data_IF_875871533500
#
_entry.id   IF_875871533500
#
_cell.length_a   1.000
_cell.length_b   1.000
_cell.length_c   1.000
_cell.angle_alpha   90.00
_cell.angle_beta   90.00
_cell.angle_gamma   90.00
#
_symmetry.space_group_name_H-M   'P 1'
#
loop_
_entity.id
_entity.type
_entity.pdbx_description
1 polymer ?
#
# COMPACT_ATOMS: atom_id res chain seq x y z
N UNK A 1 8.25 16.95 42.01
CA UNK A 1 6.82 17.32 40.73
C UNK A 1 7.53 18.49 40.18
N UNK A 2 7.63 17.63 38.71
CA UNK A 2 7.30 16.68 37.89
C UNK A 2 8.45 16.04 36.84
N UNK A 3 8.44 15.31 36.43
CA UNK A 3 8.84 14.44 35.67
C UNK A 3 8.86 14.23 34.39
N UNK A 4 8.43 15.06 33.87
CA UNK A 4 8.03 14.90 32.09
C UNK A 4 9.35 14.32 30.99
N UNK A 5 9.01 12.74 31.27
CA UNK A 5 9.75 12.07 30.32
C UNK A 5 9.42 12.36 28.93
N UNK A 6 10.61 12.78 28.29
CA UNK A 6 10.83 12.78 27.15
C UNK A 6 10.73 11.42 25.95
N UNK A 7 9.52 11.07 25.59
CA UNK A 7 9.86 9.44 25.00
C UNK A 7 10.53 9.98 23.59
N UNK A 8 11.69 9.27 23.45
CA UNK A 8 12.53 9.42 22.14
C UNK A 8 11.44 8.48 21.22
N UNK A 9 10.98 9.33 20.04
CA UNK A 9 10.41 8.75 19.07
C UNK A 9 11.33 8.25 18.36
N UNK A 10 11.75 6.89 17.88
CA UNK A 10 12.66 6.73 17.78
C UNK A 10 12.47 6.87 15.57
N UNK A 11 13.60 6.46 14.81
CA UNK A 11 13.18 7.24 13.65
C UNK A 11 12.01 6.76 12.72
N UNK A 12 11.46 5.90 13.55
CA UNK A 12 9.98 5.35 12.51
C UNK A 12 9.17 6.73 12.91
N UNK A 13 8.89 6.87 13.54
CA UNK A 13 8.09 8.82 14.09
C UNK A 13 8.77 9.41 13.31
N UNK A 14 9.78 9.75 12.68
CA UNK A 14 9.95 11.08 12.50
C UNK A 14 9.93 10.87 10.74
N UNK A 15 9.90 9.46 10.20
CA UNK A 15 9.31 8.94 8.89
C UNK A 15 7.69 9.31 8.98
N UNK A 16 6.96 8.81 10.17
CA UNK A 16 5.66 8.97 10.00
C UNK A 16 5.38 10.36 9.72
N UNK A 17 5.80 10.99 10.35
CA UNK A 17 5.42 12.66 10.57
C UNK A 17 5.87 13.89 9.32
N UNK A 18 6.88 13.10 8.23
CA UNK A 18 6.84 13.09 7.22
C UNK A 18 5.70 12.96 6.30
N UNK A 19 5.60 12.00 6.57
CA UNK A 19 4.01 10.83 6.02
C UNK A 19 2.81 12.05 5.73
N UNK A 20 2.64 12.65 6.73
CA UNK A 20 1.62 13.68 7.33
C UNK A 20 1.29 14.79 7.84
N UNK A 21 2.78 15.52 7.45
CA UNK A 21 2.82 16.78 8.51
C UNK A 21 2.36 17.91 7.56
N UNK A 22 2.12 17.89 6.18
CA UNK A 22 1.97 18.82 5.35
C UNK A 22 0.50 18.76 4.04
N UNK A 23 -0.03 17.83 4.49
CA UNK A 23 -0.64 17.29 3.43
C UNK A 23 -0.15 16.44 2.38
N UNK A 24 1.01 16.64 2.14
CA UNK A 24 1.88 16.42 0.85
C UNK A 24 2.04 14.66 0.90
N UNK A 25 1.47 13.92 0.60
CA UNK A 25 1.51 11.90 0.59
C UNK A 25 2.17 11.91 -0.19
N UNK A 26 3.83 11.66 0.16
CA UNK A 26 4.96 10.53 -1.07
C UNK A 26 4.91 11.65 -2.73
N UNK A 27 5.72 12.81 -2.50
CA UNK A 27 6.26 12.98 -3.87
C UNK A 27 7.62 12.38 -4.15
N UNK A 28 7.19 11.48 -5.02
CA UNK A 28 8.02 10.89 -5.50
C UNK A 28 9.49 9.84 -4.44
N UNK A 29 8.78 9.97 -3.30
CA UNK A 29 9.17 8.93 -2.71
C UNK A 29 8.86 7.80 -2.02
N UNK A 30 9.47 7.00 -1.54
CA UNK A 30 9.52 5.50 -1.62
C UNK A 30 9.95 5.04 -0.23
N UNK A 31 8.69 4.43 0.56
CA UNK A 31 8.55 4.12 1.88
C UNK A 31 8.57 2.11 2.52
N UNK A 32 9.16 1.86 3.22
CA UNK A 32 9.12 0.51 3.46
C UNK A 32 8.52 0.35 4.62
N UNK A 33 7.42 -0.47 4.66
CA UNK A 33 7.08 -0.42 5.90
C UNK A 33 7.38 -2.48 6.52
N UNK A 34 7.84 -2.37 7.65
CA UNK A 34 7.83 -3.46 8.54
C UNK A 34 6.09 -4.05 8.59
N UNK A 35 5.72 -5.16 7.98
CA UNK A 35 4.42 -6.09 8.05
C UNK A 35 5.03 -7.32 9.64
N UNK A 36 4.56 -6.93 11.07
CA UNK A 36 4.36 -7.89 11.81
C UNK A 36 3.91 -9.31 11.39
N UNK A 37 4.12 -9.93 11.46
CA UNK A 37 3.08 -11.49 10.86
C UNK A 37 2.50 -12.06 12.48
N UNK A 38 1.21 -10.82 12.75
CA UNK A 38 0.48 -11.77 14.09
C UNK A 38 0.04 -12.75 13.81
N UNK A 39 0.34 -13.77 14.30
CA UNK A 39 -0.47 -15.50 14.00
C UNK A 39 -1.36 -15.50 14.99
N UNK A 40 -2.11 -14.34 15.82
CA UNK A 40 -2.76 -14.65 16.83
C UNK A 40 -4.10 -14.03 16.37
N UNK A 41 -4.84 -14.24 15.26
CA UNK A 41 -6.08 -14.60 14.53
C UNK A 41 -6.85 -15.72 16.21
N UNK A 42 -6.50 -15.03 17.82
CA UNK A 42 -7.46 -15.92 18.34
C UNK A 42 -9.29 -15.14 18.32
N UNK A 43 -9.76 -16.19 17.35
CA UNK A 43 -11.38 -16.30 17.11
C UNK A 43 -11.67 -16.92 18.25
N UNK A 44 -12.42 -16.07 19.16
CA UNK A 44 -12.93 -16.40 20.85
C UNK A 44 -14.38 -16.97 20.13
N UNK A 45 -14.56 -18.43 19.59
CA UNK A 45 -15.80 -18.97 19.47
C UNK A 45 -15.34 -20.82 20.44
N UNK A 46 -15.70 -20.14 21.61
CA UNK A 46 -16.53 -20.60 22.66
C UNK A 46 -17.33 -22.36 21.66
N UNK A 47 -16.96 -23.72 21.48
CA UNK A 47 -17.90 -24.70 21.50
C UNK A 47 -16.95 -25.96 21.92
N UNK A 48 -17.31 -26.61 22.87
CA UNK A 48 -17.39 -27.65 23.23
C UNK A 48 -17.36 -29.03 22.67
N UNK A 49 -16.38 -29.88 22.39
CA UNK A 49 -16.68 -31.22 22.82
C UNK A 49 -15.41 -31.99 22.03
N UNK A 50 -14.98 -32.79 23.01
CA UNK A 50 -13.69 -33.63 23.22
C UNK A 50 -14.54 -35.10 22.25
N UNK A 51 -13.22 -35.61 21.40
CA UNK A 51 -12.91 -37.24 21.43
C UNK A 51 -11.60 -37.29 20.76
N UNK A 52 -10.80 -38.38 21.37
CA UNK A 52 -9.38 -38.62 21.11
C UNK A 52 -9.37 -39.07 19.94
N UNK A 53 -8.03 -38.89 19.46
CA UNK A 53 -7.02 -40.12 19.70
C UNK A 53 -5.77 -40.11 18.64
N UNK A 54 -4.32 -39.88 19.15
CA UNK A 54 -2.98 -40.47 18.86
C UNK A 54 -2.32 -40.28 17.22
N UNK A 55 -0.96 -39.19 17.80
CA UNK A 55 -0.05 -40.08 17.17
C UNK A 55 0.27 -39.98 15.62
N UNK A 56 0.84 -38.85 15.62
CA UNK A 56 2.75 -39.10 15.12
C UNK A 56 3.35 -37.90 14.91
N UNK A 57 4.45 -37.89 15.58
CA UNK A 57 5.52 -36.66 15.91
C UNK A 57 5.97 -35.91 14.94
N UNK A 58 6.10 -35.22 15.01
CA UNK A 58 7.51 -34.35 15.10
C UNK A 58 8.07 -33.24 15.82
N UNK A 59 9.33 -33.58 16.59
CA UNK A 59 10.02 -32.44 17.43
C UNK A 59 10.80 -31.71 16.39
N UNK A 60 10.63 -30.70 16.24
CA UNK A 60 11.63 -29.70 15.82
C UNK A 60 11.88 -28.59 16.37
N UNK A 61 12.27 -28.28 17.66
CA UNK A 61 13.18 -27.20 18.80
C UNK A 61 13.51 -26.45 17.58
N UNK A 62 12.91 -25.02 17.07
CA UNK A 62 13.36 -24.18 16.09
C UNK A 62 12.32 -22.94 16.05
N UNK A 63 12.35 -22.26 16.90
CA UNK A 63 11.51 -21.52 16.74
C UNK A 63 11.75 -20.25 15.97
N UNK A 64 12.10 -20.58 14.78
CA UNK A 64 12.26 -19.29 13.65
C UNK A 64 11.81 -18.02 14.00
N UNK A 65 12.79 -17.22 14.41
CA UNK A 65 12.33 -16.16 14.35
C UNK A 65 11.77 -15.42 13.38
N UNK A 66 10.44 -14.88 12.97
CA UNK A 66 9.38 -15.22 12.26
C UNK A 66 10.28 -13.96 11.05
N UNK A 67 10.25 -14.30 9.95
CA UNK A 67 11.39 -13.50 9.07
C UNK A 67 9.91 -12.00 8.65
N UNK A 68 10.61 -11.21 9.43
CA UNK A 68 10.35 -9.42 8.91
C UNK A 68 9.84 -9.45 7.23
N UNK A 69 8.56 -9.26 6.90
CA UNK A 69 7.49 -9.03 5.42
C UNK A 69 8.01 -7.73 5.38
N UNK A 70 8.31 -7.26 4.12
CA UNK A 70 7.85 -5.45 3.85
C UNK A 70 7.21 -5.00 3.07
N UNK A 71 6.35 -4.30 3.30
CA UNK A 71 5.41 -3.50 2.17
C UNK A 71 6.43 -2.36 1.46
N UNK A 72 6.33 -2.12 0.17
CA UNK A 72 6.81 -1.08 -0.68
C UNK A 72 5.94 0.00 -1.01
N UNK A 73 5.95 0.82 -0.67
CA UNK A 73 5.06 2.53 -0.87
C UNK A 73 5.77 3.11 -1.71
N UNK A 74 5.52 3.31 -2.99
CA UNK A 74 6.04 4.97 -3.92
C UNK A 74 4.80 5.74 -4.17
N UNK A 75 4.63 7.15 -3.74
CA UNK A 75 4.27 7.67 -4.39
C UNK A 75 4.60 8.63 -5.33
N UNK A 76 3.76 9.58 -6.17
CA UNK A 76 4.25 10.28 -7.63
C UNK A 76 3.15 11.59 -7.19
N UNK A 77 3.87 12.50 -7.52
CA UNK A 77 3.33 13.94 -7.81
C UNK A 77 2.85 14.27 -9.05
N UNK A 78 2.89 13.27 -9.92
CA UNK A 78 2.89 12.85 -11.49
C UNK A 78 1.39 13.45 -12.05
N UNK A 79 1.28 14.59 -12.16
CA UNK A 79 0.01 15.50 -12.66
C UNK A 79 0.05 15.20 -14.19
N UNK A 80 -0.73 15.32 -15.28
CA UNK A 80 -1.06 15.46 -16.34
C UNK A 80 -1.40 17.17 -16.96
N UNK A 81 -0.72 17.88 -16.77
CA UNK A 81 -0.70 19.40 -16.84
C UNK A 81 -0.96 19.56 -18.12
N UNK A 82 -0.86 18.60 -19.63
CA UNK A 82 -0.68 19.13 -20.31
C UNK A 82 0.26 19.89 -21.58
N UNK A 83 1.43 20.49 -20.96
CA UNK A 83 1.83 21.33 -21.40
C UNK A 83 3.91 21.04 -21.22
N UNK A 84 3.94 20.33 -20.31
CA UNK A 84 5.36 19.33 -20.56
C UNK A 84 5.82 18.36 -19.29
N UNK A 85 5.56 17.14 -19.67
CA UNK A 85 5.21 16.37 -19.03
C UNK A 85 6.66 15.42 -18.50
N UNK A 86 7.22 15.95 -17.52
CA UNK A 86 8.56 15.44 -17.22
C UNK A 86 8.11 13.78 -16.70
N UNK A 87 7.80 12.93 -17.65
CA UNK A 87 8.35 11.56 -16.95
C UNK A 87 8.86 10.92 -16.16
N UNK A 88 9.89 11.99 -15.52
CA UNK A 88 11.14 11.10 -15.07
C UNK A 88 10.76 10.48 -13.97
N UNK A 89 9.81 11.56 -12.65
CA UNK A 89 9.06 10.60 -12.23
C UNK A 89 8.32 9.58 -12.39
N UNK A 90 7.57 9.71 -12.93
CA UNK A 90 6.81 7.76 -13.68
C UNK A 90 7.93 6.75 -14.13
N UNK A 91 9.28 7.34 -14.08
CA UNK A 91 10.38 6.27 -14.46
C UNK A 91 10.84 5.76 -13.52
N UNK A 92 10.53 6.71 -12.09
CA UNK A 92 11.89 6.09 -11.07
C UNK A 92 11.06 5.41 -10.30
N UNK A 93 9.64 5.01 -10.70
CA UNK A 93 8.70 4.60 -10.08
C UNK A 93 9.85 2.83 -9.74
N UNK A 94 9.90 2.55 -8.67
CA UNK A 94 10.35 0.68 -8.52
C UNK A 94 9.74 -0.43 -8.70
N UNK A 95 10.42 -1.31 -9.43
CA UNK A 95 9.59 -2.31 -9.64
C UNK A 95 9.06 -3.60 -8.70
N UNK A 96 9.71 -3.19 -7.57
CA UNK A 96 9.44 -4.25 -6.21
C UNK A 96 7.85 -3.49 -5.54
N UNK A 97 7.25 -2.44 -6.15
CA UNK A 97 6.26 -1.66 -5.51
C UNK A 97 5.21 -2.51 -5.40
N UNK A 98 4.89 -2.36 -4.05
CA UNK A 98 3.65 -3.02 -3.38
C UNK A 98 2.43 -2.07 -3.62
N UNK A 99 2.57 -0.91 -3.13
CA UNK A 99 1.33 -0.20 -3.21
C UNK A 99 1.91 1.06 -3.69
N UNK A 100 1.03 1.85 -4.98
CA UNK A 100 1.42 2.93 -6.04
C UNK A 100 0.14 4.01 -5.81
N UNK A 101 0.90 5.29 -4.84
CA UNK A 101 0.31 6.17 -4.67
C UNK A 101 -0.15 7.18 -5.82
N UNK A 102 -1.30 7.62 -6.52
CA UNK A 102 -0.71 8.53 -7.54
C UNK A 102 -1.86 10.10 -7.22
N UNK A 103 -1.76 11.26 -7.93
CA UNK A 103 -2.66 12.08 -7.69
C UNK A 103 -3.75 11.75 -8.44
N UNK A 104 -3.53 11.49 -9.53
CA UNK A 104 -4.33 11.52 -10.85
C UNK A 104 -4.67 10.09 -11.19
N UNK A 105 -6.13 9.68 -11.47
CA UNK A 105 -6.44 8.11 -11.91
C UNK A 105 -5.68 7.54 -12.74
N UNK A 106 -5.23 6.42 -13.05
CA UNK A 106 -4.96 5.28 -14.20
C UNK A 106 -6.18 5.47 -14.88
N UNK A 107 -5.78 5.93 -16.49
CA UNK A 107 -6.86 5.45 -17.45
C UNK A 107 -7.47 4.30 -17.51
N UNK A 108 -8.98 4.49 -17.31
CA UNK A 108 -9.91 3.43 -17.61
C UNK A 108 -9.78 2.71 -16.09
N UNK A 109 -9.75 3.38 -14.79
CA UNK A 109 -9.96 2.52 -13.93
C UNK A 109 -9.99 3.90 -12.53
N UNK A 110 -11.67 3.96 -12.40
CA UNK A 110 -12.05 4.87 -11.01
C UNK A 110 -11.40 6.03 -11.52
N UNK A 111 -11.67 6.28 -12.91
CA UNK A 111 -11.50 7.90 -13.66
C UNK A 111 -12.24 8.74 -14.33
N UNK A 112 -13.67 8.37 -14.43
CA UNK A 112 -14.97 8.86 -15.22
C UNK A 112 -14.30 9.50 -16.41
N UNK A 113 -12.93 8.65 -17.31
CA UNK A 113 -12.97 9.03 -18.52
C UNK A 113 -11.72 10.20 -18.32
N UNK A 114 -11.18 10.64 -17.70
CA UNK A 114 -10.50 11.57 -17.82
C UNK A 114 -8.87 11.32 -16.90
N UNK A 115 -9.07 9.34 -16.62
CA UNK A 115 -7.38 8.89 -15.89
C UNK A 115 -6.13 9.38 -17.43
N UNK A 116 -5.27 9.42 -16.48
CA UNK A 116 -3.94 9.48 -17.24
C UNK A 116 -3.70 8.07 -18.03
N UNK A 117 -3.51 7.86 -19.16
CA UNK A 117 -2.56 7.02 -20.07
C UNK A 117 -1.02 6.59 -19.34
N UNK A 118 -0.81 7.61 -19.59
CA UNK A 118 0.98 7.39 -18.48
C UNK A 118 0.74 6.55 -17.34
N UNK A 119 -0.35 6.97 -16.32
CA UNK A 119 0.00 6.07 -15.38
C UNK A 119 -0.49 4.74 -15.26
N UNK A 120 -1.44 4.42 -16.33
CA UNK A 120 -1.90 3.26 -16.42
C UNK A 120 -0.37 2.37 -17.08
N UNK A 121 0.49 2.88 -18.21
CA UNK A 121 1.55 2.76 -18.89
C UNK A 121 2.81 1.60 -17.83
N UNK A 122 2.39 3.28 -16.51
CA UNK A 122 3.61 2.38 -15.66
C UNK A 122 3.06 1.53 -14.78
N UNK A 123 1.62 1.61 -13.89
CA UNK A 123 1.12 0.50 -13.41
C UNK A 123 1.26 -0.72 -14.27
N UNK A 124 1.04 -1.03 -15.55
CA UNK A 124 1.79 -2.60 -15.90
C UNK A 124 2.69 -2.54 -16.17
N UNK A 125 3.81 -1.72 -15.91
CA UNK A 125 5.66 -2.09 -16.28
C UNK A 125 5.40 -2.39 -14.93
N UNK A 126 5.24 -1.82 -13.28
CA UNK A 126 5.23 -1.86 -12.12
C UNK A 126 4.51 -3.35 -11.69
N UNK A 127 2.93 -2.86 -12.46
CA UNK A 127 2.04 -4.66 -11.44
C UNK A 127 2.24 -4.19 -9.75
N UNK A 128 2.03 -3.18 -9.15
CA UNK A 128 1.48 -3.07 -8.00
C UNK A 128 0.16 -3.78 -7.75
N UNK A 129 0.02 -4.40 -6.32
CA UNK A 129 -0.81 -4.93 -5.91
C UNK A 129 -2.21 -3.72 -5.50
N UNK A 130 -1.65 -2.81 -5.27
CA UNK A 130 -2.84 -1.42 -4.74
C UNK A 130 -2.16 -0.51 -5.60
N UNK A 131 -3.38 0.39 -6.73
CA UNK A 131 -2.84 1.85 -6.98
C UNK A 131 -3.81 2.29 -6.01
N UNK A 132 -3.78 4.05 -5.70
CA UNK A 132 -4.43 4.31 -4.76
C UNK A 132 -4.61 5.73 -5.40
N UNK A 133 -5.22 6.77 -5.78
CA UNK A 133 -5.32 7.62 -6.21
C UNK A 133 -6.31 8.77 -5.84
N UNK A 134 -6.38 9.73 -6.37
CA UNK A 134 -7.58 10.88 -5.88
C UNK A 134 -8.21 11.54 -7.28
N UNK A 135 -8.28 12.81 -6.88
CA UNK A 135 -8.46 13.95 -7.94
C UNK A 135 -9.87 14.02 -8.29
N UNK A 136 -10.36 12.91 -8.86
CA UNK A 136 -11.88 12.99 -9.84
C UNK A 136 -12.84 12.21 -8.50
N UNK A 137 -13.60 13.45 -8.15
CA UNK A 137 -14.39 12.84 -6.81
C UNK A 137 -16.17 12.72 -7.05
N UNK A 138 -16.23 12.65 -8.14
CA UNK A 138 -17.58 11.45 -8.93
C UNK A 138 -16.83 10.12 -9.29
N UNK A 139 -15.74 9.85 -9.38
CA UNK A 139 -14.87 8.36 -9.69
C UNK A 139 -15.19 8.02 -8.23
N UNK A 140 -15.01 8.18 -7.40
CA UNK A 140 -14.49 7.73 -5.68
C UNK A 140 -15.50 6.02 -6.29
N UNK A 141 -14.31 4.96 -5.47
CA UNK A 141 -14.85 3.74 -5.64
C UNK A 141 -13.81 2.85 -5.83
N UNK A 142 -13.67 1.37 -6.00
CA UNK A 142 -12.63 0.67 -6.38
C UNK A 142 -13.34 -0.62 -7.62
N UNK A 143 -12.31 -0.73 -8.18
CA UNK A 143 -12.28 -1.29 -9.48
C UNK A 143 -10.98 -2.40 -9.76
N UNK A 144 -11.29 -3.99 -10.24
CA UNK A 144 -10.36 -4.81 -10.59
C UNK A 144 -9.66 -4.34 -11.94
N UNK A 145 -8.42 -4.56 -11.96
CA UNK A 145 -7.20 -4.64 -12.81
C UNK A 145 -7.98 -5.95 -13.96
N UNK A 146 -7.51 -5.35 -15.22
CA UNK A 146 -8.19 -6.08 -16.25
C UNK A 146 -7.28 -6.63 -17.46
N UNK A 147 -7.13 -7.71 -17.86
CA UNK A 147 -6.54 -8.24 -18.58
C UNK A 147 -5.14 -8.80 -17.87
N UNK A 148 -4.24 -10.13 -18.33
CA UNK A 148 -3.35 -10.67 -17.67
C UNK A 148 -2.16 -9.68 -16.93
N UNK A 149 -2.01 -8.93 -17.44
CA UNK A 149 -0.92 -7.80 -16.96
C UNK A 149 -1.47 -7.36 -15.80
N UNK A 150 -2.51 -7.16 -15.63
CA UNK A 150 -2.89 -5.70 -14.30
C UNK A 150 -4.18 -6.93 -13.21
N UNK A 151 -4.55 -8.43 -13.52
CA UNK A 151 -5.48 -9.28 -12.95
C UNK A 151 -5.82 -9.02 -11.16
N UNK A 152 -4.62 -8.54 -10.91
CA UNK A 152 -3.75 -8.70 -9.53
C UNK A 152 -3.72 -7.50 -9.30
N UNK A 153 -4.39 -6.65 -9.84
CA UNK A 153 -4.47 -5.32 -9.14
C UNK A 153 -5.23 -4.55 -9.12
N UNK A 154 -5.51 -3.77 -7.54
CA UNK A 154 -6.85 -2.69 -7.19
C UNK A 154 -6.56 -1.75 -7.19
N UNK A 155 -7.59 -1.10 -7.83
CA UNK A 155 -7.24 0.54 -8.03
C UNK A 155 -8.58 1.06 -7.18
N UNK A 156 -7.92 1.85 -6.03
CA UNK A 156 -8.88 2.72 -5.35
C UNK A 156 -8.17 4.28 -5.95
N UNK A 157 -9.88 5.04 -6.12
CA UNK A 157 -9.99 6.18 -6.03
C UNK A 157 -10.29 6.77 -4.49
N UNK A 158 -9.53 7.08 -3.26
CA UNK A 158 -10.00 7.88 -2.24
C UNK A 158 -10.21 9.10 -2.69
N UNK A 159 -10.87 9.73 -3.59
CA UNK A 159 -11.23 11.34 -3.12
C UNK A 159 -12.02 11.29 -2.47
N UNK A 160 -11.99 12.56 -1.40
CA UNK A 160 -13.29 12.33 -0.72
C UNK A 160 -14.82 13.33 -1.84
N UNK A 161 -15.96 12.24 -1.45
CA UNK A 161 -17.33 13.07 -1.87
C UNK A 161 -17.90 13.67 -0.60
N UNK A 162 -18.15 14.67 -1.17
CA UNK A 162 -19.04 15.69 0.02
C UNK A 162 -20.71 14.78 -0.43
#
# INVERSE_FOLDING_TARGET
RDERSRVRLGNTGLQMRKLLGNGTLLVNESVVLPVRSDTQNKDSRKKSSQVETQTTGNNTNGAGRPTPVYVHVHGTDYWDEGSNPSLRHLKAIPRNTHVLVTHSPAKGYVDDGAGCPSILKHVRRVRPRLVVCGHIHQAHGVARGRGRSLRDTLFVNAASCD
#
